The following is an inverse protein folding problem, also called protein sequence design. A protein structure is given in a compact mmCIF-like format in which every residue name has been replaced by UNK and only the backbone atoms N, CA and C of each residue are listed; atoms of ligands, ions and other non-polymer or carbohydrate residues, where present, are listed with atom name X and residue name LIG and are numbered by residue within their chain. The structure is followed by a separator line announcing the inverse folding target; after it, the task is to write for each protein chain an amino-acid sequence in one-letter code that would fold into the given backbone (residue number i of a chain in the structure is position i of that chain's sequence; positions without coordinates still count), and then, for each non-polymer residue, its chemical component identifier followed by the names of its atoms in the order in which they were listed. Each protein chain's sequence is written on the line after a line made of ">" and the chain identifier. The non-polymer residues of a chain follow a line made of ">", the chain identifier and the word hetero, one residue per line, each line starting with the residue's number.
data_IF_049207554869
#
_entry.id   IF_049207554869
#
_cell.length_a   1.000
_cell.length_b   1.000
_cell.length_c   1.000
_cell.angle_alpha   90.00
_cell.angle_beta   90.00
_cell.angle_gamma   90.00
#
_symmetry.space_group_name_H-M   'P 1'
#
loop_
_entity.id
_entity.type
_entity.pdbx_description
1 polymer ?
#
# COMPACT_ATOMS: atom_id res chain seq x y z
N UNK A 1 -4.69 -0.37 -7.01
CA UNK A 1 -3.20 -0.79 -6.69
C UNK A 1 -1.90 -0.32 -7.40
N UNK A 2 -0.96 0.93 -7.14
CA UNK A 2 -0.07 1.25 -7.78
C UNK A 2 1.19 0.83 -7.59
N UNK A 3 1.47 -0.53 -6.93
CA UNK A 3 2.67 -1.06 -6.35
C UNK A 3 3.77 -0.55 -5.88
N UNK A 4 3.43 0.20 -5.10
CA UNK A 4 4.23 1.12 -4.63
C UNK A 4 4.08 1.03 -2.58
N UNK A 5 5.24 0.50 -2.49
CA UNK A 5 5.67 0.32 -0.95
C UNK A 5 6.19 1.31 -0.23
N UNK A 6 4.80 1.85 0.53
CA UNK A 6 5.03 3.10 1.02
C UNK A 6 6.02 3.14 2.37
N UNK A 7 6.80 4.17 3.02
CA UNK A 7 7.47 4.33 3.87
C UNK A 7 7.04 4.56 5.02
N UNK A 8 5.13 4.56 5.27
CA UNK A 8 4.45 4.83 6.44
C UNK A 8 4.51 6.45 6.98
N UNK A 9 5.41 7.07 6.35
CA UNK A 9 5.59 8.48 6.73
C UNK A 9 4.43 9.80 6.83
N UNK A 10 3.49 9.44 5.81
CA UNK A 10 2.24 10.27 6.24
C UNK A 10 1.37 10.05 6.33
N UNK A 11 1.12 9.26 7.22
CA UNK A 11 -0.32 8.01 8.31
C UNK A 11 -0.28 8.75 9.94
N UNK A 12 -1.32 9.26 10.09
CA UNK A 12 -1.40 9.85 11.59
C UNK A 12 -0.77 8.91 12.40
N UNK A 13 -0.38 10.09 13.36
CA UNK A 13 0.68 9.39 14.18
C UNK A 13 0.25 8.62 15.08
N UNK A 14 0.85 7.58 15.50
CA UNK A 14 -0.03 6.13 16.67
C UNK A 14 -0.58 5.77 15.65
N UNK A 15 -1.28 5.75 14.45
CA UNK A 15 -2.09 5.17 14.25
C UNK A 15 -1.33 3.51 13.99
N UNK A 16 -2.58 2.65 13.71
CA UNK A 16 -2.06 1.15 13.05
C UNK A 16 -1.53 0.98 12.07
N UNK A 17 -2.31 1.79 11.09
CA UNK A 17 -1.75 2.45 9.82
C UNK A 17 -0.67 2.84 9.88
N UNK A 18 -0.48 3.67 10.56
CA UNK A 18 1.45 3.93 10.51
C UNK A 18 2.17 2.96 10.77
N UNK A 19 2.25 2.28 11.90
CA UNK A 19 2.64 0.94 12.67
C UNK A 19 3.15 -0.11 11.26
N UNK A 20 1.54 -0.12 11.23
CA UNK A 20 2.06 -1.70 10.50
C UNK A 20 2.78 -1.25 9.17
N UNK A 21 2.20 0.00 8.13
CA UNK A 21 3.34 0.38 7.12
C UNK A 21 4.51 0.44 7.36
N UNK A 22 5.18 1.05 8.32
CA UNK A 22 6.79 1.20 8.43
C UNK A 22 7.46 -0.56 8.60
N UNK A 23 6.32 -1.35 9.96
CA UNK A 23 7.32 -2.64 9.52
C UNK A 23 7.08 -3.60 8.36
N UNK A 24 5.91 -3.72 8.00
CA UNK A 24 5.68 -3.97 6.69
C UNK A 24 7.06 -3.42 5.15
N UNK A 25 6.86 -2.02 5.58
CA UNK A 25 8.28 -1.67 4.82
C UNK A 25 9.88 -1.85 4.79
N UNK A 26 9.73 -2.79 6.33
CA UNK A 26 10.99 -3.30 6.18
C UNK A 26 11.30 -4.35 6.10
N UNK A 27 10.15 -5.34 6.77
CA UNK A 27 10.21 -6.82 5.92
C UNK A 27 10.09 -7.16 4.23
N UNK A 28 9.59 -6.01 4.01
CA UNK A 28 9.40 -6.17 2.17
C UNK A 28 10.81 -6.70 1.50
N UNK A 29 11.67 -6.23 1.49
CA UNK A 29 12.78 -6.56 0.90
C UNK A 29 13.26 -8.30 1.27
N UNK A 30 13.00 -8.37 2.56
CA UNK A 30 13.90 -9.76 2.68
C UNK A 30 13.02 -11.12 2.43
N UNK A 31 11.19 -10.34 2.67
CA UNK A 31 9.92 -10.88 2.40
C UNK A 31 10.17 -11.45 0.63
N UNK A 32 10.79 -10.66 0.07
CA UNK A 32 10.96 -10.36 -1.91
C UNK A 32 11.84 -11.33 -2.13
N UNK A 33 13.27 -11.61 -1.39
CA UNK A 33 13.97 -12.80 -1.81
C UNK A 33 13.56 -14.35 -1.31
N UNK A 34 12.88 -14.41 -0.07
CA UNK A 34 12.39 -15.95 0.55
C UNK A 34 11.15 -16.58 -0.69
N UNK A 35 10.03 -15.38 -0.83
CA UNK A 35 9.36 -16.02 -1.61
C UNK A 35 9.13 -15.86 -2.99
N UNK A 36 10.72 -14.97 -3.72
CA UNK A 36 10.71 -15.00 -4.91
C UNK A 36 9.88 -14.06 -5.85
N UNK A 37 9.45 -13.23 -5.26
CA UNK A 37 8.58 -11.80 -6.30
C UNK A 37 9.92 -10.58 -6.18
N UNK A 38 8.96 -9.96 -7.66
CA UNK A 38 9.82 -8.59 -7.53
C UNK A 38 9.47 -7.48 -7.07
N UNK A 39 10.73 -6.85 -6.19
CA UNK A 39 10.38 -5.75 -5.15
C UNK A 39 11.79 -4.99 -5.73
N UNK A 40 11.33 -3.35 -5.74
CA UNK A 40 12.48 -2.68 -6.33
C UNK A 40 12.85 -1.29 -4.95
N UNK A 41 13.74 -1.55 -4.43
CA UNK A 41 13.80 -0.53 -3.48
C UNK A 41 14.33 0.68 -4.13
N UNK A 42 13.61 1.81 -4.94
CA UNK A 42 13.87 2.63 -5.67
C UNK A 42 13.97 3.95 -5.26
N UNK A 43 13.45 3.84 -3.56
CA UNK A 43 12.87 5.25 -3.12
C UNK A 43 11.65 6.10 -4.04
N UNK A 44 11.48 6.98 -3.53
CA UNK A 44 10.01 7.79 -4.06
C UNK A 44 10.03 9.12 -3.19
N UNK A 45 9.95 10.22 -4.20
CA UNK A 45 9.58 11.80 -3.83
C UNK A 45 7.94 12.25 -4.22
N UNK A 46 8.28 13.32 -3.06
CA UNK A 46 7.04 14.19 -2.94
C UNK A 46 7.59 15.38 -3.80
N UNK A 47 7.39 16.17 -4.64
CA UNK A 47 7.63 17.35 -5.13
C UNK A 47 6.95 18.53 -4.61
N UNK A 48 7.76 19.64 -4.09
CA UNK A 48 7.07 21.20 -3.97
C UNK A 48 7.67 21.86 -4.64
N UNK A 49 6.77 23.59 -4.71
CA UNK A 49 7.51 24.23 -5.11
C UNK A 49 6.90 25.86 -5.19
N UNK A 50 6.02 25.52 -3.74
CA UNK A 50 5.89 26.85 -2.74
C UNK A 50 6.32 26.41 -1.56
N UNK A 51 6.37 27.82 -0.57
CA UNK A 51 6.59 27.69 0.80
C UNK A 51 5.51 27.22 1.39
N UNK A 52 4.57 27.32 1.15
CA UNK A 52 2.97 26.22 1.38
C UNK A 52 3.61 24.69 1.46
N UNK A 53 4.24 24.31 0.14
CA UNK A 53 4.72 23.35 -0.08
C UNK A 53 5.88 22.48 1.13
N UNK A 54 6.83 23.59 1.28
CA UNK A 54 7.70 23.16 1.77
C UNK A 54 7.37 23.14 3.59
N UNK A 55 6.69 23.89 4.01
CA UNK A 55 6.52 23.86 5.20
C UNK A 55 5.39 22.63 5.24
N UNK A 56 5.02 21.88 4.34
CA UNK A 56 4.06 20.66 4.43
C UNK A 56 5.20 19.31 4.21
N UNK A 57 6.33 19.17 3.81
CA UNK A 57 7.22 18.44 3.74
C UNK A 57 7.58 18.54 4.92
N UNK A 58 8.46 19.52 5.92
CA UNK A 58 8.95 19.25 7.10
C UNK A 58 7.71 18.71 7.96
N UNK A 59 6.26 19.24 7.86
CA UNK A 59 5.54 18.70 8.88
C UNK A 59 5.15 16.64 8.54
N UNK A 60 4.87 16.39 7.41
CA UNK A 60 4.85 15.47 6.73
C UNK A 60 6.43 14.27 7.56
N UNK A 61 7.39 15.33 7.34
CA UNK A 61 9.11 14.19 7.68
C UNK A 61 8.92 14.28 9.37
N UNK A 62 8.69 15.29 10.13
CA UNK A 62 8.51 15.04 11.26
C UNK A 62 7.39 14.18 11.82
N UNK A 63 6.45 13.91 10.78
CA UNK A 63 5.42 12.98 11.33
C UNK A 63 5.50 11.65 10.46
N UNK A 64 6.83 11.46 10.03
CA UNK A 64 7.34 10.38 9.60
C UNK A 64 8.38 9.68 10.20
N UNK A 65 9.20 10.33 11.37
CA UNK A 65 10.14 10.49 12.64
C UNK A 65 9.27 9.36 13.65
N UNK A 66 8.11 10.51 13.82
CA UNK A 66 7.64 10.27 14.92
C UNK A 66 6.75 8.91 14.84
N UNK A 67 6.36 8.51 13.57
CA UNK A 67 6.14 6.97 13.27
C UNK A 67 6.92 5.93 13.37
N UNK A 68 7.78 6.45 13.55
CA UNK A 68 9.63 4.95 13.04
C UNK A 68 9.96 4.98 12.01
N UNK A 69 9.37 6.11 10.79
CA UNK A 69 10.23 5.93 8.95
C UNK A 69 11.57 6.55 9.41
N UNK A 70 12.16 5.83 8.52
CA UNK A 70 13.81 6.07 8.18
C UNK A 70 14.35 6.91 7.36
N UNK A 71 15.16 7.42 6.71
CA UNK A 71 16.22 7.96 5.86
C UNK A 71 15.09 8.72 5.23
N UNK A 72 14.31 9.92 6.19
CA UNK A 72 13.77 10.75 5.32
C UNK A 72 14.46 11.81 5.08
N UNK A 73 14.90 12.49 3.76
CA UNK A 73 15.56 13.38 3.66
C UNK A 73 15.10 14.76 2.54
N UNK A 74 14.62 16.14 3.10
CA UNK A 74 14.53 17.18 2.03
C UNK A 74 16.11 17.40 1.12
N UNK A 75 15.47 17.53 -0.32
CA UNK A 75 16.51 18.01 -1.20
C UNK A 75 16.00 19.05 -1.55
N UNK A 76 17.15 19.79 -2.61
CA UNK A 76 17.01 20.56 -3.13
C UNK A 76 16.78 20.43 -4.92
N UNK A 77 16.73 21.82 -5.42
CA UNK A 77 16.28 21.42 -6.89
C UNK A 77 17.79 20.61 -7.51
N UNK A 78 18.85 21.15 -7.30
CA UNK A 78 19.83 20.22 -8.14
C UNK A 78 19.78 18.90 -7.55
N UNK A 79 19.19 18.58 -6.53
CA UNK A 79 19.76 16.92 -6.12
C UNK A 79 18.40 16.24 -6.76
N UNK A 80 17.08 16.72 -6.74
CA UNK A 80 15.90 16.62 -6.90
C UNK A 80 16.26 16.21 -8.95
N UNK A 81 16.60 17.09 -9.64
CA UNK A 81 17.27 16.87 -10.66
C UNK A 81 17.92 16.15 -11.32
N UNK A 82 18.49 15.55 -10.35
CA UNK A 82 19.85 14.52 -10.48
C UNK A 82 19.68 13.27 -10.15
N UNK A 83 18.62 12.92 -9.17
CA UNK A 83 17.87 11.84 -9.16
C UNK A 83 16.70 11.56 -10.02
N UNK A 84 15.85 13.06 -10.19
CA UNK A 84 14.91 12.37 -11.71
C UNK A 84 14.63 13.81 -12.07
N UNK A 85 15.51 13.35 -13.49
CA UNK A 85 15.49 14.25 -14.47
C UNK A 85 14.76 15.01 -15.27
N UNK A 86 13.06 14.25 -15.55
CA UNK A 86 12.42 14.71 -16.19
C UNK A 86 11.38 15.41 -15.26
N UNK A 87 11.68 15.74 -13.64
CA UNK A 87 10.86 16.37 -13.11
C UNK A 87 11.44 18.02 -13.05
N UNK A 88 10.42 18.38 -12.59
CA UNK A 88 10.60 19.93 -12.49
C UNK A 88 9.51 20.42 -11.20
N UNK A 89 10.59 20.76 -10.13
CA UNK A 89 10.29 20.97 -8.77
C UNK A 89 11.53 21.89 -7.83
N UNK A 90 11.18 22.64 -7.14
CA UNK A 90 12.23 23.60 -6.48
C UNK A 90 13.21 23.04 -5.32
N UNK A 91 12.45 21.63 -5.42
CA UNK A 91 12.70 20.91 -3.61
C UNK A 91 11.65 19.51 -3.70
N UNK A 92 12.07 18.45 -2.92
CA UNK A 92 11.52 17.39 -2.61
C UNK A 92 11.92 17.03 -1.33
N UNK A 93 10.47 16.73 -0.68
CA UNK A 93 11.06 15.22 0.51
C UNK A 93 11.59 13.60 -0.38
N UNK A 94 12.97 13.31 -0.19
CA UNK A 94 12.82 11.87 -0.65
C UNK A 94 12.69 11.01 0.21
N UNK A 95 11.92 9.65 -0.21
CA UNK A 95 12.05 8.77 1.03
C UNK A 95 12.68 7.50 0.55
N UNK A 96 14.22 7.20 1.13
CA UNK A 96 14.69 6.25 0.23
C UNK A 96 14.34 4.52 0.42
N UNK A 97 13.41 4.81 1.76
CA UNK A 97 13.04 3.16 1.75
C UNK A 97 11.62 2.71 1.53
N UNK A 98 10.83 3.86 0.41
CA UNK A 98 10.34 3.49 -0.43
C UNK A 98 10.29 3.03 -1.61
N UNK A 99 9.87 2.11 -2.20
CA UNK A 99 10.07 1.53 -3.86
C UNK A 99 8.75 0.94 -4.28
N UNK A 100 8.83 -0.09 -5.19
CA UNK A 100 7.39 -0.75 -6.12
C UNK A 100 7.99 -2.29 -5.84
N UNK A 101 6.75 -2.85 -6.12
CA UNK A 101 6.38 -4.48 -6.15
C UNK A 101 5.56 -4.69 -7.13
N UNK A 102 5.60 -5.89 -7.69
CA UNK A 102 5.18 -6.78 -8.39
C UNK A 102 3.57 -7.38 -7.37
N UNK A 103 2.41 -6.22 -7.56
CA UNK A 103 1.27 -6.14 -6.75
C UNK A 103 1.01 -8.29 -7.14
N UNK A 104 1.06 -8.74 -8.39
CA UNK A 104 0.48 -9.98 -8.75
C UNK A 104 1.17 -11.20 -8.42
N UNK A 105 2.49 -10.92 -8.75
CA UNK A 105 3.40 -11.89 -8.17
C UNK A 105 3.69 -12.08 -6.24
N UNK A 106 3.78 -10.94 -5.75
CA UNK A 106 3.70 -10.56 -4.52
C UNK A 106 2.55 -11.50 -3.42
N UNK A 107 1.42 -11.28 -4.49
CA UNK A 107 0.26 -12.34 -3.96
C UNK A 107 -0.16 -13.43 -4.47
N UNK A 108 0.69 -13.88 -5.70
CA UNK A 108 0.41 -15.29 -5.89
C UNK A 108 1.70 -16.05 -5.03
N UNK A 109 2.60 -15.45 -4.83
CA UNK A 109 3.85 -15.99 -4.06
C UNK A 109 2.99 -15.93 -2.24
N UNK A 110 2.69 -15.01 -1.93
CA UNK A 110 1.94 -15.14 -0.55
C UNK A 110 0.80 -16.73 -0.24
N UNK A 111 0.22 -16.50 -1.48
CA UNK A 111 -0.71 -17.69 -1.62
C UNK A 111 -0.11 -19.24 -1.84
N UNK A 112 0.96 -19.05 -2.37
CA UNK A 112 1.38 -20.48 -2.62
C UNK A 112 2.19 -20.84 -1.87
N UNK A 113 3.00 -19.71 -1.38
CA UNK A 113 3.53 -20.58 0.27
C UNK A 113 2.68 -20.74 1.69
N UNK A 114 1.23 -19.69 1.75
CA UNK A 114 0.38 -20.38 2.84
C UNK A 114 -0.34 -21.74 2.39
N UNK A 115 -0.45 -22.35 0.77
CA UNK A 115 -1.12 -23.31 0.30
C UNK A 115 -0.05 -24.68 0.93
N UNK A 116 1.96 -24.35 0.84
CA UNK A 116 2.67 -25.18 0.67
C UNK A 116 2.59 -25.44 2.37
N UNK A 117 2.08 -24.41 3.38
CA UNK A 117 1.81 -24.64 4.80
C UNK A 117 0.74 -25.33 5.14
N UNK A 118 -0.27 -26.18 4.65
CA UNK A 118 -1.26 -26.43 4.72
C UNK A 118 -2.87 -25.58 4.94
N UNK A 119 -2.58 -24.38 4.40
CA UNK A 119 -3.65 -23.22 3.97
C UNK A 119 -4.63 -24.25 2.51
N UNK A 120 -5.66 -24.22 2.82
CA UNK A 120 -6.69 -24.34 2.24
C UNK A 120 -8.07 -23.39 1.57
N UNK A 121 -7.43 -23.18 -0.08
CA UNK A 121 -8.18 -22.06 -0.91
C UNK A 121 -9.78 -22.53 -1.42
N UNK A 122 -10.71 -22.08 -1.08
CA UNK A 122 -12.23 -22.29 -1.47
C UNK A 122 -12.50 -21.11 -2.46
N UNK A 123 -12.23 -21.16 -3.75
CA UNK A 123 -12.65 -20.24 -4.76
C UNK A 123 -13.90 -20.14 -5.16
N UNK A 124 -14.66 -19.31 -5.64
CA UNK A 124 -15.68 -19.55 -6.12
C UNK A 124 -16.98 -19.59 -5.33
N UNK A 125 -16.27 -19.46 -3.97
CA UNK A 125 -16.88 -19.78 -2.34
C UNK A 125 -17.57 -18.20 -1.61
N UNK A 126 -18.72 -18.11 -1.97
CA UNK A 126 -19.17 -16.80 -1.14
C UNK A 126 -19.54 -17.34 0.23
N UNK A 127 -18.97 -15.98 0.89
CA UNK A 127 -19.90 -16.15 2.26
C UNK A 127 -21.15 -15.18 2.08
N UNK A 128 -22.28 -15.59 2.78
CA UNK A 128 -23.55 -15.44 2.65
C UNK A 128 -23.80 -15.44 4.43
N UNK A 129 -23.24 -15.75 5.10
CA UNK A 129 -23.84 -14.91 6.51
C UNK A 129 -22.90 -16.11 7.44
N UNK A 130 -22.73 -15.39 8.30
CA UNK A 130 -21.59 -15.92 9.64
C UNK A 130 -22.51 -16.21 11.39
N UNK A 131 -22.45 -16.33 11.94
CA UNK A 131 -23.19 -16.66 12.98
C UNK A 131 -22.36 -17.16 14.19
N UNK A 132 -21.81 -16.44 15.06
CA UNK A 132 -21.60 -16.88 16.36
C UNK A 132 -22.36 -18.13 17.40
N UNK A 133 -21.84 -18.92 17.55
CA UNK A 133 -22.51 -20.27 18.40
C UNK A 133 -22.08 -19.86 19.66
N UNK A 134 -22.40 -20.94 20.35
CA UNK A 134 -22.87 -20.79 22.00
C UNK A 134 -21.06 -21.61 22.59
N UNK A 135 -20.63 -21.92 21.49
CA UNK A 135 -19.41 -22.51 22.02
C UNK A 135 -18.11 -21.98 22.09
N UNK A 136 -18.37 -20.20 21.67
CA UNK A 136 -17.27 -19.59 21.09
C UNK A 136 -16.96 -19.13 19.86
N UNK A 137 -16.92 -20.20 18.93
CA UNK A 137 -17.42 -20.95 17.10
C UNK A 137 -18.09 -19.67 16.84
N UNK A 138 -17.28 -20.15 15.60
CA UNK A 138 -18.54 -19.08 14.28
C UNK A 138 -18.40 -20.39 13.30
N UNK A 139 -20.32 -20.44 12.52
CA UNK A 139 -20.52 -21.07 11.58
C UNK A 139 -20.80 -19.86 10.69
N UNK A 140 -19.79 -20.35 9.15
CA UNK A 140 -19.98 -19.45 8.06
C UNK A 140 -20.42 -20.05 7.15
N UNK A 141 -21.70 -19.74 6.84
CA UNK A 141 -22.80 -20.04 5.49
C UNK A 141 -22.18 -19.79 4.06
N UNK A 142 -21.91 -20.59 3.48
CA UNK A 142 -20.97 -20.76 2.10
C UNK A 142 -22.18 -20.72 0.94
N UNK A 143 -21.94 -20.18 -0.56
CA UNK A 143 -22.64 -20.97 -1.65
C UNK A 143 -22.19 -22.45 -2.04
N UNK A 144 -20.86 -22.71 -1.29
CA UNK A 144 -20.38 -23.92 -1.44
C UNK A 144 -20.88 -25.24 -0.41
N UNK A 145 -21.54 -24.86 0.74
CA UNK A 145 -21.05 -25.64 1.80
C UNK A 145 -20.89 -24.93 3.29
N UNK A 146 -20.92 -25.35 4.49
CA UNK A 146 -20.81 -24.61 5.79
C UNK A 146 -19.50 -25.00 6.47
N UNK A 147 -18.83 -23.95 6.92
CA UNK A 147 -17.40 -23.76 7.64
C UNK A 147 -17.79 -24.08 8.99
N UNK A 148 -16.82 -24.82 10.17
CA UNK A 148 -16.85 -23.93 11.28
C UNK A 148 -15.72 -23.85 12.30
N UNK A 149 -15.52 -22.44 12.68
CA UNK A 149 -14.09 -22.20 13.33
C UNK A 149 -14.06 -21.26 14.42
N UNK A 150 -13.08 -21.46 15.14
CA UNK A 150 -12.90 -20.38 16.44
C UNK A 150 -12.71 -18.29 15.91
N UNK A 151 -12.02 -18.39 14.68
CA UNK A 151 -11.17 -17.14 14.47
C UNK A 151 -11.93 -17.23 13.23
N UNK A 152 -12.50 -15.38 12.69
CA UNK A 152 -13.04 -15.23 11.36
C UNK A 152 -11.45 -13.97 11.20
N UNK A 153 -10.97 -14.14 10.15
CA UNK A 153 -9.90 -12.43 9.71
C UNK A 153 -11.05 -12.07 8.46
N UNK A 154 -11.68 -10.91 8.87
CA UNK A 154 -12.34 -9.91 7.35
C UNK A 154 -11.36 -10.23 6.72
N UNK A 155 -10.88 -10.15 5.68
CA UNK A 155 -10.07 -9.47 4.41
C UNK A 155 -10.82 -9.47 3.06
N UNK A 156 -11.97 -8.61 3.38
CA UNK A 156 -12.98 -8.98 1.90
C UNK A 156 -12.74 -7.40 1.31
N UNK A 157 -11.86 -6.89 1.10
CA UNK A 157 -11.88 -5.48 0.60
C UNK A 157 -13.35 -4.45 0.96
N UNK A 158 -13.47 -4.15 -0.54
CA UNK A 158 -14.94 -3.49 -0.98
C UNK A 158 -15.49 -4.00 0.24
N UNK A 159 -16.01 -5.66 -0.04
CA UNK A 159 -17.19 -6.29 0.97
C UNK A 159 -16.81 -6.27 2.66
N UNK A 160 -15.95 -5.56 2.99
CA UNK A 160 -15.33 -5.89 4.37
C UNK A 160 -17.22 -5.43 5.28
N UNK A 161 -17.46 -4.47 4.72
CA UNK A 161 -18.65 -3.90 5.74
C UNK A 161 -19.82 -5.14 5.85
N UNK A 162 -19.91 -5.64 4.37
CA UNK A 162 -20.68 -6.55 4.34
C UNK A 162 -20.59 -7.94 5.18
N UNK A 163 -19.42 -8.45 5.41
CA UNK A 163 -19.37 -9.34 6.20
C UNK A 163 -19.09 -8.99 7.79
N UNK A 164 -18.63 -7.99 8.18
CA UNK A 164 -19.31 -7.41 9.33
C UNK A 164 -20.89 -7.31 9.91
N UNK A 165 -21.60 -7.08 9.14
CA UNK A 165 -22.99 -6.54 9.23
C UNK A 165 -23.35 -7.92 9.45
N UNK A 166 -22.96 -8.73 8.83
CA UNK A 166 -23.73 -10.54 9.19
C UNK A 166 -23.13 -10.83 10.45
N UNK A 167 -22.44 -10.26 10.97
CA UNK A 167 -21.50 -10.31 12.59
C UNK A 167 -23.04 -9.16 13.62
N UNK A 168 -23.39 -8.41 12.94
CA UNK A 168 -24.22 -7.16 14.03
C UNK A 168 -23.23 -5.88 14.22
N UNK A 169 -22.01 -6.38 13.62
CA UNK A 169 -20.82 -4.69 13.62
C UNK A 169 -20.82 -3.22 12.52
N UNK A 170 -21.77 -2.89 13.29
CA UNK A 170 -21.87 -1.61 12.24
C UNK A 170 -21.47 -0.45 12.40
N UNK A 171 -20.48 -0.40 13.39
CA UNK A 171 -19.72 1.05 13.63
C UNK A 171 -19.13 1.75 12.89
N UNK A 172 -18.61 0.96 11.94
CA UNK A 172 -18.34 1.83 10.52
C UNK A 172 -18.85 1.22 9.07
N UNK A 173 -18.57 2.04 8.52
CA UNK A 173 -18.71 2.47 7.08
C UNK A 173 -17.73 1.95 5.69
N UNK A 174 -17.43 1.16 4.81
CA UNK A 174 -16.90 1.13 3.74
C UNK A 174 -17.04 2.35 2.62
N UNK A 175 -16.63 3.09 2.31
CA UNK A 175 -16.49 4.21 0.90
C UNK A 175 -15.72 3.51 0.07
N UNK A 176 -16.24 3.30 -1.23
CA UNK A 176 -15.27 3.17 -2.14
C UNK A 176 -14.90 4.49 -3.00
N UNK A 177 -13.17 4.36 -2.85
CA UNK A 177 -12.65 5.62 -3.97
C UNK A 177 -12.49 4.97 -5.05
N UNK A 178 -12.62 5.78 -6.15
CA UNK A 178 -12.13 5.51 -7.49
C UNK A 178 -11.01 5.98 -7.72
N UNK A 179 -9.92 5.35 -8.30
CA UNK A 179 -8.82 5.97 -9.13
C UNK A 179 -8.76 5.49 -10.39
N UNK A 180 -8.08 6.11 -11.41
CA UNK A 180 -8.16 5.87 -13.01
C UNK A 180 -6.61 6.09 -12.97
N UNK A 181 -6.07 5.00 -13.65
CA UNK A 181 -4.69 4.64 -14.03
C UNK A 181 -4.53 4.86 -15.60
N UNK A 182 -3.63 5.17 -16.24
CA UNK A 182 -3.10 5.24 -17.56
C UNK A 182 -1.80 4.83 -17.57
N UNK A 183 -1.78 3.45 -18.39
CA UNK A 183 -0.45 2.62 -18.37
C UNK A 183 0.23 2.98 -19.52
N UNK A 184 1.12 3.98 -19.95
CA UNK A 184 2.18 3.81 -21.02
C UNK A 184 3.02 2.40 -21.35
N UNK A 185 3.32 2.66 -22.76
CA UNK A 185 3.86 1.39 -23.30
C UNK A 185 5.11 1.56 -22.83
N UNK A 186 5.96 0.34 -22.48
CA UNK A 186 7.56 0.38 -22.36
C UNK A 186 8.29 0.77 -23.68
N UNK A 187 7.67 0.87 -24.71
CA UNK A 187 8.49 1.91 -25.81
C UNK A 187 8.39 3.49 -25.00
N UNK A 188 8.14 4.20 -24.30
CA UNK A 188 7.91 5.43 -23.70
C UNK A 188 9.39 5.13 -23.19
N UNK A 189 9.84 4.34 -22.75
CA UNK A 189 11.28 3.95 -22.08
C UNK A 189 11.21 4.00 -20.36
N UNK A 190 12.29 4.56 -19.87
CA UNK A 190 12.07 4.21 -18.48
C UNK A 190 12.01 5.83 -18.19
N UNK A 191 10.88 6.77 -18.13
CA UNK A 191 10.47 8.10 -17.71
C UNK A 191 11.18 8.74 -16.60
N UNK A 192 11.01 7.33 -15.40
CA UNK A 192 11.33 8.07 -14.02
C UNK A 192 11.97 6.89 -13.46
N UNK A 193 12.83 7.16 -12.52
CA UNK A 193 13.58 5.86 -11.86
C UNK A 193 12.96 5.79 -10.69
N UNK A 194 12.09 6.62 -10.42
CA UNK A 194 11.11 5.58 -9.05
C UNK A 194 9.55 6.99 -8.88
N UNK A 195 8.80 6.70 -8.11
CA UNK A 195 7.59 7.38 -7.95
C UNK A 195 8.01 8.30 -7.36
N UNK A 196 6.71 9.27 -8.36
CA UNK A 196 6.95 10.90 -7.86
C UNK A 196 5.50 11.17 -7.74
N UNK A 197 5.71 12.12 -6.63
CA UNK A 197 4.24 12.58 -6.31
C UNK A 197 4.20 14.23 -6.03
N UNK A 198 3.63 15.14 -6.00
CA UNK A 198 3.14 16.51 -5.62
C UNK A 198 2.77 16.28 -3.65
N UNK A 199 3.41 17.04 -3.56
CA UNK A 199 2.74 17.75 -2.66
C UNK A 199 1.61 17.41 -1.83
N UNK A 200 0.74 16.41 -0.60
CA UNK A 200 -0.36 16.22 -0.71
C UNK A 200 -1.30 17.72 -0.13
N UNK A 201 -2.60 18.00 -0.89
CA UNK A 201 -3.26 18.90 -0.09
C UNK A 201 -4.48 18.96 0.28
N UNK A 202 -5.09 19.51 1.02
CA UNK A 202 -6.83 19.24 1.38
C UNK A 202 -7.30 18.42 0.42
N UNK A 203 -7.56 19.48 -0.49
CA UNK A 203 -8.31 19.32 -1.91
C UNK A 203 -8.07 18.17 -2.87
N UNK A 204 -6.86 17.64 -2.74
CA UNK A 204 -6.34 16.72 -3.97
C UNK A 204 -5.18 16.09 -3.68
N UNK A 205 -5.03 14.80 -3.96
CA UNK A 205 -4.29 13.56 -3.61
C UNK A 205 -2.84 13.83 -4.81
N UNK A 206 -3.35 14.70 -5.35
CA UNK A 206 -2.23 14.91 -6.97
C UNK A 206 -2.27 13.33 -7.84
N UNK A 207 -1.93 13.82 -8.65
CA UNK A 207 -1.43 12.67 -9.93
C UNK A 207 -0.14 12.07 -9.59
N UNK A 208 -0.24 11.02 -9.31
CA UNK A 208 1.34 9.71 -8.85
C UNK A 208 1.67 9.67 -10.54
N UNK A 209 2.59 9.70 -10.68
CA UNK A 209 3.41 9.07 -12.12
C UNK A 209 4.40 8.00 -11.55
N UNK A 210 4.42 6.46 -12.04
CA UNK A 210 5.17 6.07 -11.12
C UNK A 210 5.73 5.02 -12.25
N UNK A 211 6.54 4.16 -12.15
CA UNK A 211 7.12 3.15 -13.02
C UNK A 211 6.15 1.80 -12.31
N UNK A 212 6.18 0.80 -12.87
CA UNK A 212 5.81 -0.54 -12.85
C UNK A 212 6.87 -1.59 -12.69
N UNK A 213 7.16 -2.39 -11.77
CA UNK A 213 8.08 -3.81 -11.76
C UNK A 213 8.43 -4.35 -12.97
N UNK A 214 7.38 -4.02 -14.49
CA UNK A 214 7.77 -4.62 -15.63
C UNK A 214 8.01 -3.70 -16.98
N UNK A 215 8.48 -2.29 -15.96
CA UNK A 215 8.70 -1.50 -16.62
C UNK A 215 7.57 -0.78 -17.72
N UNK A 216 6.75 -0.36 -17.23
CA UNK A 216 5.54 0.27 -18.06
C UNK A 216 5.55 1.24 -16.92
N UNK A 217 5.22 2.79 -17.13
CA UNK A 217 5.26 3.94 -16.25
C UNK A 217 3.04 4.21 -16.29
#
# INVERSE_FOLDING_TARGET
>A
NSGVVHGGFAYDRGSLKAKLCVEGNKMMGDLAKELDFHFIRCGKVLVGNTEEDMETLKRTMEQGKDNGATNLELIDEKRLHELVPAVVGKFAMFSHNSGIVDPFGYTIALAENAHANGVEYHFGCEVTAIRREDDDTYEITTTKGNFKTRWVVNCAGLGCGKISDMLGITGYRIIGSKGDYIILDKRTGPLLPMPVYPVPSNSYMGILVTNTTGGNV
#
